data_IF_693537454566
#
_entry.id   IF_693537454566
#
_cell.length_a   1.000
_cell.length_b   1.000
_cell.length_c   1.000
_cell.angle_alpha   90.00
_cell.angle_beta   90.00
_cell.angle_gamma   90.00
#
_symmetry.space_group_name_H-M   'P 1'
#
loop_
_entity.id
_entity.type
_entity.pdbx_description
1 polymer ?
#
# COMPACT_ATOMS: atom_id res chain seq x y z
N UNK A 1 -16.68 13.29 -0.72
CA UNK A 1 -15.92 11.92 -0.02
C UNK A 1 -16.85 11.24 0.55
N UNK A 2 -18.61 11.69 0.85
CA UNK A 2 -19.37 11.15 1.09
C UNK A 2 -20.23 10.15 0.15
N UNK A 3 -20.21 10.30 -0.75
CA UNK A 3 -20.59 9.27 -2.25
C UNK A 3 -19.73 8.19 -1.75
N UNK A 4 -18.21 8.15 -1.64
CA UNK A 4 -17.48 6.91 -1.40
C UNK A 4 -17.83 6.22 -0.23
N UNK A 5 -18.04 6.43 0.79
CA UNK A 5 -18.11 6.11 2.00
C UNK A 5 -19.37 5.39 1.84
N UNK A 6 -20.31 5.87 1.13
CA UNK A 6 -22.00 5.48 1.28
C UNK A 6 -21.81 4.36 0.52
N UNK A 7 -21.06 4.04 -0.52
CA UNK A 7 -20.77 2.98 -1.64
C UNK A 7 -19.92 1.69 -0.50
N UNK A 8 -19.57 1.91 0.34
CA UNK A 8 -18.94 1.20 1.03
C UNK A 8 -18.94 0.30 2.33
N UNK A 9 -20.29 1.44 3.05
CA UNK A 9 -20.84 0.90 4.19
C UNK A 9 -22.38 0.26 3.31
N UNK A 10 -22.55 0.42 2.27
CA UNK A 10 -23.54 -0.19 1.36
C UNK A 10 -23.17 -1.79 0.93
N UNK A 11 -21.71 -1.71 0.45
CA UNK A 11 -21.37 -3.04 0.06
C UNK A 11 -21.00 -4.13 1.41
N UNK A 12 -20.46 -3.11 2.41
CA UNK A 12 -20.28 -3.96 3.51
C UNK A 12 -21.37 -4.83 4.32
N UNK A 13 -22.48 -3.73 3.84
CA UNK A 13 -23.54 -4.45 4.57
C UNK A 13 -24.49 -5.44 3.79
N UNK A 14 -24.31 -4.91 2.23
CA UNK A 14 -24.60 -5.92 1.47
C UNK A 14 -23.50 -7.64 1.86
N UNK A 15 -22.53 -7.62 2.09
CA UNK A 15 -21.54 -8.79 2.15
C UNK A 15 -21.84 -9.26 3.66
N UNK A 16 -22.07 -8.44 4.87
CA UNK A 16 -22.45 -8.98 6.20
C UNK A 16 -23.68 -10.08 5.92
N UNK A 17 -25.05 -8.97 4.85
CA UNK A 17 -26.11 -9.73 5.00
C UNK A 17 -25.84 -11.23 4.06
N UNK A 18 -25.11 -11.15 3.27
CA UNK A 18 -24.37 -13.04 2.80
C UNK A 18 -24.19 -13.69 3.66
N UNK A 19 -23.23 -13.30 4.28
CA UNK A 19 -22.33 -14.34 5.08
C UNK A 19 -23.20 -14.28 6.57
N UNK A 20 -24.26 -13.78 7.00
CA UNK A 20 -25.39 -13.83 8.43
C UNK A 20 -26.46 -14.78 7.49
N UNK A 21 -26.54 -14.84 6.36
CA UNK A 21 -27.53 -15.72 5.60
C UNK A 21 -27.05 -17.41 5.21
N UNK A 22 -25.31 -17.70 4.68
CA UNK A 22 -25.08 -18.53 4.36
C UNK A 22 -24.70 -19.35 6.41
N UNK A 23 -24.60 -18.43 6.97
CA UNK A 23 -24.36 -19.01 8.60
C UNK A 23 -25.21 -19.43 9.02
N UNK A 24 -26.74 -18.74 8.76
CA UNK A 24 -28.40 -19.25 8.89
C UNK A 24 -28.42 -20.89 8.12
N UNK A 25 -27.55 -21.32 6.95
CA UNK A 25 -28.21 -22.15 6.53
C UNK A 25 -29.20 -22.09 5.26
N UNK A 26 -29.18 -20.70 4.79
CA UNK A 26 -29.90 -20.55 3.78
C UNK A 26 -30.08 -21.65 2.63
N UNK A 27 -31.04 -22.05 1.91
CA UNK A 27 -31.31 -22.97 0.94
C UNK A 27 -32.13 -22.02 0.10
N UNK A 28 -32.10 -21.73 -1.56
CA UNK A 28 -30.90 -22.37 -2.28
C UNK A 28 -29.93 -21.47 -2.10
N UNK A 29 -28.83 -21.71 -2.27
CA UNK A 29 -27.72 -19.78 -2.07
C UNK A 29 -28.24 -19.61 -4.06
N UNK A 30 -27.28 -18.61 -3.86
CA UNK A 30 -27.23 -17.67 -4.82
C UNK A 30 -25.86 -17.51 -4.98
N UNK A 31 -25.63 -17.62 -6.57
CA UNK A 31 -24.45 -17.36 -7.57
C UNK A 31 -23.29 -16.71 -6.60
N UNK A 32 -23.65 -16.03 -5.95
CA UNK A 32 -22.45 -15.04 -5.23
C UNK A 32 -22.68 -15.72 -3.67
N UNK A 33 -23.70 -15.89 -3.28
CA UNK A 33 -23.39 -16.64 -1.40
C UNK A 33 -22.54 -17.84 -1.62
N UNK A 34 -22.76 -18.89 -3.34
CA UNK A 34 -22.16 -19.70 -3.79
C UNK A 34 -20.42 -19.66 -3.34
N UNK A 35 -19.97 -18.53 -4.04
CA UNK A 35 -18.84 -18.32 -3.98
C UNK A 35 -17.75 -18.00 -3.17
N UNK A 36 -18.65 -17.21 -2.27
CA UNK A 36 -18.27 -16.16 -0.90
C UNK A 36 -18.24 -17.66 -0.12
N UNK A 37 -19.23 -18.57 0.12
CA UNK A 37 -19.21 -20.19 0.98
C UNK A 37 -17.60 -20.52 0.46
N UNK A 38 -17.22 -20.84 -0.93
CA UNK A 38 -16.07 -21.29 -1.57
C UNK A 38 -15.08 -20.68 -1.67
N UNK A 39 -14.77 -19.55 -1.31
CA UNK A 39 -13.40 -18.43 -0.65
C UNK A 39 -13.02 -19.33 0.72
N UNK A 40 -14.30 -19.87 1.68
CA UNK A 40 -13.76 -19.64 2.87
C UNK A 40 -13.39 -21.83 2.81
N UNK A 41 -13.42 -22.45 2.13
CA UNK A 41 -13.37 -23.75 1.72
C UNK A 41 -14.02 -24.53 2.52
N UNK A 42 -14.07 -25.77 2.33
CA UNK A 42 -15.23 -26.77 3.41
C UNK A 42 -14.73 -26.76 4.32
N UNK A 43 -15.98 -26.91 5.35
CA UNK A 43 -16.08 -26.95 6.84
C UNK A 43 -16.18 -25.94 7.81
N UNK A 44 -16.37 -24.88 6.99
CA UNK A 44 -16.33 -23.72 7.35
C UNK A 44 -17.42 -23.30 8.77
N UNK A 45 -17.79 -23.37 9.66
CA UNK A 45 -18.80 -23.03 10.74
C UNK A 45 -19.29 -22.16 10.58
N UNK A 46 -20.91 -22.03 10.75
CA UNK A 46 -21.94 -21.01 10.68
C UNK A 46 -21.68 -20.01 12.13
N UNK A 47 -20.68 -20.32 12.81
CA UNK A 47 -20.25 -19.34 14.10
C UNK A 47 -19.05 -18.34 13.38
N UNK A 48 -18.22 -19.13 12.68
CA UNK A 48 -16.97 -18.27 11.86
C UNK A 48 -17.53 -17.24 10.70
N UNK A 49 -18.76 -17.46 10.03
CA UNK A 49 -19.35 -16.76 9.23
C UNK A 49 -20.06 -16.09 9.53
N UNK A 50 -20.85 -15.75 10.59
CA UNK A 50 -21.38 -14.99 11.65
C UNK A 50 -20.14 -13.93 12.58
N UNK A 51 -19.31 -14.24 12.90
CA UNK A 51 -18.40 -13.43 12.91
C UNK A 51 -17.92 -12.66 12.43
N UNK A 52 -17.59 -13.44 10.64
CA UNK A 52 -16.97 -12.78 9.49
C UNK A 52 -17.91 -11.26 8.77
N UNK A 53 -18.92 -11.87 9.48
CA UNK A 53 -19.82 -10.51 9.00
C UNK A 53 -19.93 -9.44 9.80
N UNK A 54 -19.71 -9.60 10.81
CA UNK A 54 -19.15 -8.35 12.05
C UNK A 54 -17.92 -8.13 12.08
N UNK A 55 -16.65 -8.60 11.08
CA UNK A 55 -15.52 -8.05 10.83
C UNK A 55 -15.19 -7.48 9.70
N UNK A 56 -16.03 -7.58 8.72
CA UNK A 56 -15.66 -6.82 7.41
C UNK A 56 -15.38 -5.53 7.32
N UNK A 57 -13.84 -5.54 6.89
CA UNK A 57 -13.09 -4.27 6.84
C UNK A 57 -12.92 -4.19 5.21
N UNK A 58 -12.93 -2.67 4.77
CA UNK A 58 -13.09 -2.23 3.55
C UNK A 58 -11.78 -1.37 3.53
N UNK A 59 -10.96 -1.60 2.35
CA UNK A 59 -9.71 -0.46 2.39
C UNK A 59 -10.27 0.06 0.71
N UNK A 60 -10.71 1.51 0.93
CA UNK A 60 -10.77 2.09 0.00
C UNK A 60 -9.86 3.00 -0.22
N UNK A 61 -9.56 3.33 -1.88
CA UNK A 61 -8.63 4.31 -2.32
C UNK A 61 -6.67 3.45 -2.21
N UNK A 62 -6.51 2.19 -2.31
CA UNK A 62 -5.73 1.75 -2.54
C UNK A 62 -5.55 1.36 -4.71
N UNK A 63 -6.62 1.40 -5.00
CA UNK A 63 -6.66 1.10 -6.35
C UNK A 63 -6.28 2.51 -7.28
N UNK A 64 -6.77 3.49 -6.57
CA UNK A 64 -6.96 4.93 -6.88
C UNK A 64 -5.59 5.39 -6.39
N UNK A 65 -4.81 5.34 -5.08
CA UNK A 65 -3.63 5.68 -5.06
C UNK A 65 -2.74 5.11 -6.07
N UNK A 66 -2.75 3.48 -6.02
CA UNK A 66 -2.07 2.31 -7.14
C UNK A 66 -1.50 3.07 -8.42
N UNK A 67 -2.85 3.60 -8.69
CA UNK A 67 -3.21 4.84 -10.11
C UNK A 67 -2.20 5.65 -10.51
N UNK A 68 -2.44 6.50 -9.81
CA UNK A 68 -1.96 7.52 -8.94
C UNK A 68 -0.50 7.30 -9.27
N UNK A 69 0.02 6.32 -8.11
CA UNK A 69 1.22 6.51 -7.99
C UNK A 69 1.64 5.82 -9.58
N UNK A 70 1.60 5.10 -10.22
CA UNK A 70 1.63 4.74 -11.81
C UNK A 70 1.73 5.48 -12.51
N UNK A 71 1.23 6.23 -12.43
CA UNK A 71 1.10 8.01 -12.95
C UNK A 71 2.35 8.91 -13.00
N UNK A 72 2.45 8.71 -11.47
CA UNK A 72 3.87 9.96 -10.95
C UNK A 72 4.95 8.86 -11.10
N UNK A 73 5.31 7.59 -10.91
CA UNK A 73 6.19 7.06 -11.24
C UNK A 73 6.71 7.61 -12.58
N UNK A 74 6.25 7.89 -13.88
CA UNK A 74 6.87 7.75 -15.03
C UNK A 74 7.93 9.28 -14.80
N UNK A 75 7.77 10.43 -13.77
CA UNK A 75 8.72 11.53 -13.81
C UNK A 75 10.15 10.73 -13.00
N UNK A 76 9.75 10.00 -12.36
CA UNK A 76 11.21 9.29 -11.46
C UNK A 76 11.99 8.11 -12.04
N UNK A 77 11.13 7.22 -12.78
CA UNK A 77 12.04 5.93 -12.93
C UNK A 77 13.02 5.98 -13.86
N UNK A 78 13.57 6.63 -14.51
CA UNK A 78 14.76 6.90 -15.08
C UNK A 78 15.89 7.04 -14.03
N UNK A 79 15.34 8.11 -13.28
CA UNK A 79 16.46 8.91 -12.30
C UNK A 79 16.50 7.54 -11.14
N UNK A 80 15.61 6.61 -10.56
CA UNK A 80 15.45 5.58 -9.91
C UNK A 80 16.41 4.37 -10.55
N UNK A 81 16.23 3.95 -11.79
CA UNK A 81 16.76 2.99 -12.19
C UNK A 81 18.49 2.98 -12.55
N UNK A 82 18.44 4.08 -12.91
CA UNK A 82 20.00 4.58 -13.35
C UNK A 82 20.86 4.68 -11.61
N UNK A 83 20.22 5.57 -10.67
CA UNK A 83 20.86 5.51 -9.40
C UNK A 83 20.81 3.77 -8.68
N UNK A 84 19.74 3.22 -9.00
CA UNK A 84 20.23 1.31 -8.81
C UNK A 84 21.04 0.34 -9.47
N UNK A 85 21.22 1.08 -10.94
CA UNK A 85 22.19 0.54 -11.81
C UNK A 85 23.67 0.53 -11.20
N UNK A 86 23.75 2.23 -11.06
CA UNK A 86 25.43 2.26 -10.54
C UNK A 86 25.88 1.74 -9.01
N UNK A 87 24.59 1.42 -8.44
CA UNK A 87 24.90 0.90 -7.23
C UNK A 87 25.27 -0.56 -7.71
N UNK A 88 24.82 -1.27 -8.32
CA UNK A 88 24.48 -2.48 -9.21
C UNK A 88 23.32 -3.58 -8.25
N UNK A 89 22.29 -2.85 -8.29
CA UNK A 89 21.75 -3.26 -7.25
C UNK A 89 19.97 -3.48 -8.18
N UNK A 90 19.20 -4.45 -7.86
CA UNK A 90 18.49 -5.25 -8.36
C UNK A 90 17.38 -4.14 -9.28
N UNK A 91 17.01 -4.19 -10.11
CA UNK A 91 16.01 -2.98 -11.18
C UNK A 91 14.60 -3.08 -10.74
N UNK A 92 14.22 -4.48 -10.07
CA UNK A 92 12.68 -4.71 -9.21
C UNK A 92 12.42 -3.88 -8.07
N UNK A 93 14.01 -3.08 -7.44
CA UNK A 93 13.71 -2.24 -6.17
C UNK A 93 13.29 -1.03 -6.68
N UNK A 94 13.44 -0.52 -8.03
CA UNK A 94 12.25 0.73 -8.67
C UNK A 94 11.07 0.69 -7.95
N UNK A 95 10.24 -0.39 -8.07
CA UNK A 95 9.18 -0.27 -7.55
C UNK A 95 8.67 -0.36 -5.90
N UNK A 96 9.74 0.28 -4.85
CA UNK A 96 9.75 0.32 -3.61
C UNK A 96 9.24 1.71 -3.75
N UNK A 97 9.50 2.78 -4.10
CA UNK A 97 8.60 4.32 -4.05
C UNK A 97 7.12 4.06 -4.00
N UNK A 98 6.85 2.87 -5.12
CA UNK A 98 5.49 2.76 -5.10
C UNK A 98 4.71 2.55 -3.86
N UNK A 99 5.10 1.76 -3.16
CA UNK A 99 4.73 1.30 -1.93
C UNK A 99 4.76 2.13 -0.76
N UNK A 100 6.19 2.80 -0.69
CA UNK A 100 6.36 3.36 0.27
C UNK A 100 5.51 4.96 0.25
N UNK A 101 5.56 5.36 -1.20
CA UNK A 101 4.70 6.88 -0.86
C UNK A 101 3.72 7.10 -2.27
N UNK A 102 3.23 6.07 -2.58
CA UNK A 102 2.98 6.11 -4.21
C UNK A 102 3.90 7.21 -5.39
N UNK A 103 5.06 6.94 -5.02
CA UNK A 103 5.91 8.33 -5.77
C UNK A 103 5.58 9.95 -5.48
N UNK A 104 4.91 9.93 -4.13
CA UNK A 104 4.83 11.01 -4.03
C UNK A 104 5.89 11.92 -3.06
N UNK A 105 6.83 13.18 -3.76
CA UNK A 105 7.67 13.67 -3.31
C UNK A 105 7.57 14.76 -2.11
N UNK A 106 6.36 14.90 -1.77
CA UNK A 106 6.06 15.54 -0.49
C UNK A 106 5.29 14.46 0.28
N UNK A 107 5.74 12.94 0.86
CA UNK A 107 4.56 12.58 1.60
C UNK A 107 5.20 12.49 2.97
N UNK A 108 4.75 12.55 3.70
CA UNK A 108 5.19 12.51 5.29
C UNK A 108 4.20 11.51 6.06
N UNK A 109 4.79 10.47 6.63
CA UNK A 109 4.04 9.31 7.56
C UNK A 109 3.61 10.17 8.86
N UNK A 110 3.06 9.52 9.59
CA UNK A 110 2.64 10.38 11.31
C UNK A 110 4.24 9.96 11.94
N UNK A 111 4.37 8.92 11.75
CA UNK A 111 5.99 8.63 12.40
C UNK A 111 7.47 9.55 12.28
N UNK A 112 6.98 10.58 11.03
CA UNK A 112 8.09 11.10 10.18
C UNK A 112 8.42 10.92 9.43
N UNK A 113 8.52 10.00 8.53
CA UNK A 113 9.25 9.23 7.29
C UNK A 113 8.64 10.42 6.31
N UNK A 114 9.46 10.80 5.13
CA UNK A 114 9.40 11.76 4.69
C UNK A 114 9.52 11.50 3.25
N UNK A 115 9.40 11.87 1.91
CA UNK A 115 9.75 11.88 0.47
C UNK A 115 9.06 11.09 -0.03
N UNK A 116 9.47 10.19 -1.16
CA UNK A 116 9.52 9.07 -2.12
C UNK A 116 9.74 7.85 -1.34
N UNK A 117 10.94 8.19 -0.71
CA UNK A 117 11.43 6.95 -0.36
C UNK A 117 10.75 6.79 0.94
N UNK A 118 10.01 7.19 1.51
CA UNK A 118 10.28 7.32 3.34
C UNK A 118 11.35 7.43 4.12
N UNK A 119 11.87 8.38 4.17
CA UNK A 119 13.60 8.34 5.09
C UNK A 119 13.38 8.46 6.01
N UNK A 120 13.32 8.16 7.35
CA UNK A 120 13.26 8.22 8.88
C UNK A 120 14.31 9.51 8.73
N UNK A 121 14.80 10.44 9.88
CA UNK A 121 15.22 11.45 9.84
C UNK A 121 16.73 11.00 9.99
N UNK A 122 16.98 9.78 10.86
CA UNK A 122 18.14 9.29 11.55
C UNK A 122 19.15 8.69 10.58
N UNK A 123 17.92 7.99 9.60
CA UNK A 123 18.39 7.38 8.62
C UNK A 123 19.30 8.21 7.38
N UNK A 124 18.31 9.16 7.19
CA UNK A 124 18.12 10.14 6.21
C UNK A 124 19.73 11.22 6.45
N UNK A 125 20.27 11.67 7.83
CA UNK A 125 21.07 12.28 8.25
C UNK A 125 22.40 12.07 7.64
N UNK A 126 22.64 10.28 7.23
CA UNK A 126 23.77 9.77 7.07
C UNK A 126 23.95 10.07 5.65
N UNK A 127 23.11 10.28 4.25
CA UNK A 127 23.17 10.47 3.58
C UNK A 127 22.71 11.82 2.76
N UNK A 128 21.64 12.73 3.14
CA UNK A 128 20.94 13.26 3.12
C UNK A 128 21.21 15.05 3.66
N UNK A 129 21.57 16.23 3.34
CA UNK A 129 21.42 17.10 4.03
C UNK A 129 19.83 17.47 4.66
N UNK A 130 20.16 17.35 5.99
CA UNK A 130 18.97 18.03 7.01
C UNK A 130 19.55 19.36 7.64
N UNK A 131 18.10 20.61 7.67
CA UNK A 131 18.36 21.28 8.39
C UNK A 131 17.00 22.06 8.91
N UNK A 132 16.42 22.88 9.25
CA UNK A 132 15.76 23.77 9.58
C UNK A 132 15.08 24.42 8.41
N UNK A 133 15.59 24.68 7.20
CA UNK A 133 15.50 25.44 6.19
C UNK A 133 15.97 24.64 5.07
N UNK A 134 16.30 22.97 5.09
CA UNK A 134 16.48 22.45 3.78
C UNK A 134 16.21 20.58 4.48
N UNK A 135 15.16 20.09 3.56
CA UNK A 135 15.15 18.91 4.04
C UNK A 135 15.10 17.90 2.37
N UNK A 136 16.16 17.54 2.39
CA UNK A 136 16.73 16.76 1.23
C UNK A 136 15.87 15.32 0.85
N UNK A 137 15.27 14.70 2.39
CA UNK A 137 14.48 13.54 2.00
C UNK A 137 12.87 14.28 1.02
N UNK A 138 12.99 15.14 0.49
CA UNK A 138 11.52 15.76 0.00
C UNK A 138 11.96 16.41 -1.50
N UNK A 139 13.54 15.64 -1.67
CA UNK A 139 14.28 16.42 -3.47
C UNK A 139 14.13 15.08 -3.51
N UNK A 140 13.56 14.45 -4.79
CA UNK A 140 13.59 13.05 -5.23
C UNK A 140 15.04 12.24 -6.16
N UNK A 141 15.58 13.44 -6.41
CA UNK A 141 16.58 12.91 -6.84
C UNK A 141 18.11 12.73 -6.10
N UNK A 142 18.24 13.90 -5.01
CA UNK A 142 18.82 13.38 -4.02
C UNK A 142 18.50 12.35 -2.87
N UNK A 143 16.97 12.33 -2.74
CA UNK A 143 16.37 10.90 -1.73
C UNK A 143 16.48 9.55 -2.80
N UNK A 144 16.48 9.87 -4.15
CA UNK A 144 16.95 8.56 -5.21
C UNK A 144 18.33 7.69 -4.84
N UNK A 145 19.65 9.04 -4.72
CA UNK A 145 20.39 8.66 -4.77
C UNK A 145 21.22 8.18 -2.99
N UNK A 146 20.58 8.45 -2.72
CA UNK A 146 20.74 8.21 -1.19
C UNK A 146 20.04 6.60 -1.03
N UNK A 147 18.67 6.70 -1.31
CA UNK A 147 18.68 5.29 -1.30
C UNK A 147 19.20 4.06 -1.61
N UNK A 148 19.48 4.08 -2.75
CA UNK A 148 20.79 3.62 -3.90
C UNK A 148 21.44 2.89 -2.94
N UNK A 149 22.19 3.84 -2.38
CA UNK A 149 23.40 3.91 -1.38
C UNK A 149 22.79 3.24 0.01
N UNK A 150 22.17 3.58 0.46
CA UNK A 150 21.70 2.53 1.30
C UNK A 150 21.04 1.36 1.88
N UNK A 151 20.34 1.12 0.13
CA UNK A 151 20.06 -0.02 -0.02
C UNK A 151 21.77 -1.22 0.03
N UNK A 152 22.41 -0.92 -0.81
CA UNK A 152 23.63 -0.95 -1.28
C UNK A 152 24.59 -1.34 0.14
N UNK A 153 23.88 -0.71 1.27
CA UNK A 153 25.10 -0.80 2.17
C UNK A 153 24.64 -1.61 2.87
N UNK A 154 22.89 -1.83 2.98
CA UNK A 154 22.38 -2.76 3.64
C UNK A 154 22.46 -4.42 3.72
N UNK A 155 22.96 -4.80 1.71
CA UNK A 155 23.14 -5.61 1.17
C UNK A 155 24.22 -6.42 1.46
N UNK A 156 25.44 -5.60 1.98
CA UNK A 156 26.72 -6.09 2.19
C UNK A 156 26.68 -6.06 3.31
N UNK A 157 26.04 -6.16 4.32
CA UNK A 157 25.75 -6.86 5.69
C UNK A 157 25.08 -8.12 6.14
#
# INVERSE_FOLDING_TARGET
PWERQHIVDADRDRLAAELRRIAAGARPLTPQERRIRALWGPGVSSARLRRAADDIRFQLGQSNRFKAGLIRSGAWQHAIARALAQQGLPPQLAALPLVESSYNPRAFSKDGAAGIWQFMPGTAQRFLRMSSAVDQRLDPFSATVAAAQLLAYNHRI
#
